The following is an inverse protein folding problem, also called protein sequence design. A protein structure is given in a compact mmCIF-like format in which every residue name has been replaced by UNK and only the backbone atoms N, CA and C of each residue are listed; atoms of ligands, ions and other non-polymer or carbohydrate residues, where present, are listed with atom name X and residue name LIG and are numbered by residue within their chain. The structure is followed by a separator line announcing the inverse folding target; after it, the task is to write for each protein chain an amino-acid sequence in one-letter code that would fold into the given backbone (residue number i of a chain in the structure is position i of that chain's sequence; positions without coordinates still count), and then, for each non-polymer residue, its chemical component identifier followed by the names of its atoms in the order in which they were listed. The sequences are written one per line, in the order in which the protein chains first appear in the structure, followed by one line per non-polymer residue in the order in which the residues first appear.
data_IF_439839074622
#
_entry.id   IF_439839074622
#
_cell.length_a   1.000
_cell.length_b   1.000
_cell.length_c   1.000
_cell.angle_alpha   90.00
_cell.angle_beta   90.00
_cell.angle_gamma   90.00
#
_symmetry.space_group_name_H-M   'P 1'
#
loop_
_entity.id
_entity.type
_entity.pdbx_description
1 polymer ?
#
# COMPACT_ATOMS: atom_id res chain seq x y z
N UNK A 1 3.52 -30.41 9.71
CA UNK A 1 3.69 -30.07 8.26
C UNK A 1 4.58 -29.46 7.73
N UNK A 2 5.44 -29.55 7.26
CA UNK A 2 6.52 -28.84 6.63
C UNK A 2 5.77 -27.22 5.61
N UNK A 3 6.15 -26.61 5.42
CA UNK A 3 6.33 -25.24 5.22
C UNK A 3 6.83 -24.96 3.75
N UNK A 4 5.70 -24.84 2.30
CA UNK A 4 6.63 -24.89 1.45
C UNK A 4 7.68 -23.72 0.96
N UNK A 5 8.10 -23.36 0.28
CA UNK A 5 9.41 -22.31 0.10
C UNK A 5 8.17 -21.31 -0.31
N UNK A 6 7.43 -21.36 -0.82
CA UNK A 6 6.71 -20.63 -1.32
C UNK A 6 5.60 -19.71 -0.08
N UNK A 7 5.37 -20.70 0.77
CA UNK A 7 4.73 -20.23 2.13
C UNK A 7 5.64 -19.55 3.06
N UNK A 8 7.04 -20.06 2.77
CA UNK A 8 7.94 -19.22 3.87
C UNK A 8 8.35 -17.97 3.32
N UNK A 9 7.98 -17.77 2.09
CA UNK A 9 8.61 -16.59 1.60
C UNK A 9 7.22 -15.52 1.57
N UNK A 10 5.89 -15.90 1.69
CA UNK A 10 4.85 -15.25 2.00
C UNK A 10 4.71 -14.66 3.44
N UNK A 11 5.38 -15.71 4.66
CA UNK A 11 5.65 -15.25 5.71
C UNK A 11 6.53 -13.82 5.78
N UNK A 12 7.90 -13.84 4.90
CA UNK A 12 8.85 -13.20 5.68
C UNK A 12 8.74 -11.98 4.59
N UNK A 13 7.77 -11.92 3.90
CA UNK A 13 7.15 -11.23 3.13
C UNK A 13 6.06 -9.86 4.39
N UNK A 14 5.37 -10.88 4.93
CA UNK A 14 4.06 -10.39 5.77
C UNK A 14 5.32 -9.65 6.78
N UNK A 15 6.12 -10.58 7.39
CA UNK A 15 6.94 -9.94 8.63
C UNK A 15 7.45 -8.42 8.15
N UNK A 16 7.92 -8.46 7.26
CA UNK A 16 8.81 -7.01 6.19
C UNK A 16 8.03 -6.21 6.30
N UNK A 17 6.66 -6.31 6.02
CA UNK A 17 5.37 -5.40 5.74
C UNK A 17 5.13 -4.84 7.60
N UNK A 18 5.29 -5.25 8.43
CA UNK A 18 4.23 -5.71 9.53
C UNK A 18 5.76 -4.47 10.15
N UNK A 19 6.87 -4.40 9.79
CA UNK A 19 8.11 -3.42 10.61
C UNK A 19 8.76 -2.89 9.50
N UNK A 20 7.86 -2.23 8.49
CA UNK A 20 8.25 -1.42 7.49
C UNK A 20 8.29 0.28 7.62
N UNK A 21 8.75 1.06 7.15
CA UNK A 21 9.14 2.51 7.37
C UNK A 21 8.11 2.94 6.96
N UNK A 22 6.77 3.61 7.44
CA UNK A 22 5.87 4.28 7.90
C UNK A 22 6.57 5.60 6.35
N UNK A 23 7.76 6.33 6.97
CA UNK A 23 8.32 7.06 5.28
C UNK A 23 8.45 6.12 4.28
N UNK A 24 8.91 5.60 4.32
CA UNK A 24 9.31 4.48 3.11
C UNK A 24 8.18 4.34 2.48
N UNK A 25 6.73 3.75 3.16
CA UNK A 25 5.68 3.43 2.39
C UNK A 25 4.78 4.47 1.83
N UNK A 26 5.38 5.58 2.89
CA UNK A 26 4.74 7.33 2.39
C UNK A 26 5.12 7.84 0.90
N UNK A 27 6.38 7.21 0.98
CA UNK A 27 7.21 7.98 -0.38
C UNK A 27 6.90 7.54 -1.52
N UNK A 28 6.82 5.76 -1.43
CA UNK A 28 6.53 5.12 -2.25
C UNK A 28 5.15 5.22 -2.93
N UNK A 29 3.97 5.41 -2.01
CA UNK A 29 2.63 5.93 -2.32
C UNK A 29 3.04 7.10 -3.14
N UNK A 30 3.56 8.29 -3.01
CA UNK A 30 3.89 9.59 -3.18
C UNK A 30 4.39 8.92 -5.60
N UNK A 31 5.13 8.13 -4.90
CA UNK A 31 5.84 7.98 -6.47
C UNK A 31 4.54 7.02 -7.17
N UNK A 32 4.08 5.89 -6.68
CA UNK A 32 2.95 6.09 -7.70
C UNK A 32 2.22 6.50 -8.07
N UNK A 33 1.08 7.51 -6.81
CA UNK A 33 0.13 8.23 -7.68
C UNK A 33 0.83 9.52 -8.71
N UNK A 34 2.00 9.86 -8.25
CA UNK A 34 2.80 10.56 -9.79
C UNK A 34 2.00 9.93 -11.01
N UNK A 35 2.13 9.07 -10.90
CA UNK A 35 1.84 8.19 -12.61
C UNK A 35 0.47 7.77 -12.19
N UNK A 36 -0.45 7.70 -11.26
CA UNK A 36 -1.55 6.99 -11.28
C UNK A 36 -2.61 8.51 -11.10
N UNK A 37 -2.68 9.94 -10.79
CA UNK A 37 -3.15 10.34 -11.18
C UNK A 37 -3.45 10.97 -12.95
N UNK A 38 -3.02 10.70 -14.00
CA UNK A 38 -3.33 10.63 -15.10
C UNK A 38 -4.33 9.61 -15.68
N UNK A 39 -4.64 8.93 -14.88
CA UNK A 39 -6.31 7.62 -15.04
C UNK A 39 -7.12 8.14 -14.04
N UNK A 40 -8.19 7.78 -14.60
CA UNK A 40 -9.25 7.90 -14.08
C UNK A 40 -9.45 7.29 -12.83
N UNK A 41 -10.70 7.78 -12.18
CA UNK A 41 -10.37 7.00 -10.24
C UNK A 41 -10.87 5.60 -10.32
N UNK A 42 -11.83 5.44 -11.75
CA UNK A 42 -11.92 3.96 -12.01
C UNK A 42 -10.82 3.27 -12.37
N UNK A 43 -10.06 3.50 -13.17
CA UNK A 43 -9.19 2.92 -13.18
C UNK A 43 -7.98 3.06 -12.46
N UNK A 44 -7.96 3.73 -11.43
CA UNK A 44 -6.85 4.17 -10.80
C UNK A 44 -7.20 2.65 -9.55
N UNK A 45 -8.60 2.44 -8.84
CA UNK A 45 -8.80 1.83 -8.39
C UNK A 45 -8.86 0.15 -9.12
N UNK A 46 -8.88 0.00 -10.02
CA UNK A 46 -8.81 -1.54 -10.97
C UNK A 46 -7.12 -1.37 -10.59
N UNK A 47 -6.68 -0.62 -11.43
CA UNK A 47 -4.43 -0.85 -11.36
C UNK A 47 -3.90 -1.34 -9.94
N UNK A 48 -4.79 -0.60 -8.76
CA UNK A 48 -3.85 -0.69 -7.80
C UNK A 48 -4.49 -2.35 -7.14
N UNK A 49 -5.93 -2.29 -7.39
CA UNK A 49 -6.90 -3.96 -6.99
C UNK A 49 -5.94 -5.38 -8.00
N UNK A 50 -5.42 -4.81 -9.16
CA UNK A 50 -5.04 -6.03 -10.13
C UNK A 50 -3.88 -5.93 -9.38
N UNK A 51 -2.87 -4.75 -9.41
CA UNK A 51 -1.46 -5.29 -8.89
C UNK A 51 -1.26 -5.77 -7.52
N UNK A 52 -2.45 -5.79 -6.61
CA UNK A 52 -2.22 -6.85 -5.48
C UNK A 52 -2.62 -7.95 -5.48
N UNK A 53 -3.82 -8.68 -6.57
CA UNK A 53 -4.15 -9.73 -6.68
C UNK A 53 -2.72 -10.55 -7.29
N UNK A 54 -1.85 -9.50 -8.80
CA UNK A 54 -0.41 -10.26 -9.34
C UNK A 54 0.44 -10.70 -8.03
N UNK A 55 0.43 -9.46 -7.18
CA UNK A 55 1.09 -9.74 -6.14
C UNK A 55 1.20 -10.79 -5.33
N UNK A 56 -0.31 -11.07 -5.04
CA UNK A 56 -0.67 -12.17 -4.14
C UNK A 56 -0.27 -13.42 -4.77
N UNK A 57 -0.38 -13.53 -6.55
CA UNK A 57 -0.69 -14.80 -7.03
C UNK A 57 1.02 -14.77 -7.11
N UNK A 58 1.76 -14.45 -7.21
CA UNK A 58 3.34 -14.48 -6.96
C UNK A 58 4.14 -14.72 -6.04
N UNK A 59 3.45 -14.19 -4.78
CA UNK A 59 4.28 -14.19 -3.63
C UNK A 59 3.42 -14.48 -2.34
N UNK A 60 2.27 -14.72 -2.07
CA UNK A 60 1.46 -15.61 -1.60
C UNK A 60 1.17 -14.64 -0.36
N UNK A 61 1.52 -13.33 -0.41
CA UNK A 61 0.44 -12.15 0.77
C UNK A 61 -0.72 -12.34 0.30
N UNK A 62 -1.71 -12.72 1.14
CA UNK A 62 -3.36 -12.00 0.40
C UNK A 62 -3.87 -10.56 0.85
N UNK A 63 -4.19 -10.48 -0.47
CA UNK A 63 -4.99 -8.90 -0.32
C UNK A 63 -5.16 -8.30 1.65
N UNK A 64 -6.24 -8.78 1.76
CA UNK A 64 -6.45 -8.55 2.53
C UNK A 64 -5.71 -8.28 4.01
N UNK A 65 -4.52 -9.10 4.15
CA UNK A 65 -3.62 -8.73 5.48
C UNK A 65 -2.70 -7.80 4.63
N UNK A 66 -2.29 -7.33 3.39
CA UNK A 66 -1.92 -6.13 2.93
C UNK A 66 -2.80 -4.90 3.11
N UNK A 67 -3.96 -4.88 3.10
CA UNK A 67 -4.49 -3.69 3.52
C UNK A 67 -4.78 -3.64 4.97
N UNK A 68 -4.82 -4.67 5.51
CA UNK A 68 -4.85 -4.72 7.30
C UNK A 68 -3.33 -3.74 7.24
N UNK A 69 -2.34 -4.15 7.01
CA UNK A 69 -0.81 -3.38 7.19
C UNK A 69 -1.01 -2.10 7.04
N UNK A 70 -1.25 -2.13 6.14
CA UNK A 70 -1.58 -0.80 4.98
C UNK A 70 -2.14 0.52 6.15
N UNK A 71 -3.67 -0.01 6.31
CA UNK A 71 -4.56 0.49 7.32
C UNK A 71 -4.02 0.71 8.47
N UNK A 72 -3.59 0.00 9.21
CA UNK A 72 -2.47 0.18 10.30
C UNK A 72 -1.32 1.13 10.24
N UNK A 73 -1.12 1.19 9.25
CA UNK A 73 0.32 2.50 8.82
C UNK A 73 -0.16 3.84 8.64
N UNK A 74 -1.15 3.83 8.16
CA UNK A 74 -1.36 4.97 7.64
C UNK A 74 -2.65 5.66 8.83
N UNK A 75 -3.63 5.03 9.72
CA UNK A 75 -4.25 5.20 10.79
C UNK A 75 -3.27 5.32 11.74
N UNK A 76 -1.84 4.74 12.09
CA UNK A 76 -1.00 5.42 12.85
C UNK A 76 0.11 6.51 12.85
N UNK A 77 -0.04 6.92 11.11
CA UNK A 77 1.09 8.00 10.57
C UNK A 77 0.10 9.14 9.65
N UNK A 78 -1.17 9.12 9.47
CA UNK A 78 -1.68 10.22 8.32
C UNK A 78 -1.32 11.43 9.00
N UNK A 79 -2.01 11.62 10.55
CA UNK A 79 -1.43 12.89 11.11
C UNK A 79 0.35 13.56 11.63
N UNK A 80 1.42 12.52 11.50
CA UNK A 80 2.75 12.66 11.81
C UNK A 80 3.20 13.54 11.48
N UNK A 81 3.59 14.77 11.43
CA UNK A 81 4.31 15.30 11.05
C UNK A 81 5.50 15.20 10.52
N UNK A 82 6.30 14.14 10.78
CA UNK A 82 7.47 14.09 10.31
C UNK A 82 7.35 13.21 9.04
N UNK A 83 6.01 12.98 8.68
CA UNK A 83 5.56 12.29 7.67
C UNK A 83 4.88 13.04 6.76
N UNK A 84 5.36 14.01 5.93
CA UNK A 84 4.05 14.98 5.45
C UNK A 84 4.01 14.37 3.66
N UNK A 85 4.06 13.27 3.11
CA UNK A 85 3.65 12.59 2.29
C UNK A 85 2.29 12.33 2.68
N UNK A 86 2.22 11.46 3.79
CA UNK A 86 0.93 10.87 3.81
C UNK A 86 -0.08 12.23 4.07
N UNK A 87 0.06 13.35 4.57
CA UNK A 87 -0.43 14.08 5.32
C UNK A 87 -0.95 15.36 3.65
N UNK A 88 0.23 15.27 2.74
CA UNK A 88 0.00 15.45 1.38
C UNK A 88 -1.03 14.66 0.32
N UNK A 89 -0.84 13.71 0.39
CA UNK A 89 -1.76 12.45 0.34
C UNK A 89 -3.10 12.67 0.36
N UNK A 90 -3.46 12.58 1.66
CA UNK A 90 -4.57 12.65 2.03
C UNK A 90 -5.06 14.56 1.45
N UNK A 91 -4.44 15.29 2.01
CA UNK A 91 -4.76 16.30 1.45
C UNK A 91 -5.52 16.51 -0.06
N UNK A 92 -4.27 15.77 -0.61
CA UNK A 92 -4.86 16.08 -2.26
C UNK A 92 -6.00 15.08 -2.66
N UNK A 93 -5.80 14.19 -2.21
CA UNK A 93 -7.64 13.18 -1.90
C UNK A 93 -8.91 13.89 -1.90
N UNK A 94 -8.55 14.55 -0.78
CA UNK A 94 -9.65 15.41 -0.43
C UNK A 94 -9.75 16.47 -1.50
N UNK A 95 -9.17 16.91 -1.72
CA UNK A 95 -9.47 18.19 -2.68
C UNK A 95 -9.34 18.29 -4.20
N UNK A 96 -8.82 17.47 -4.53
CA UNK A 96 -8.56 16.94 -6.21
C UNK A 96 -9.44 15.79 -6.39
N UNK A 97 -9.66 14.95 -6.15
CA UNK A 97 -11.28 13.49 -6.29
C UNK A 97 -12.40 13.90 -5.61
N UNK A 98 -13.01 15.25 -5.86
CA UNK A 98 -13.95 14.93 -5.68
C UNK A 98 -14.93 14.38 -6.78
N UNK A 99 -15.95 13.82 -6.26
CA UNK A 99 -16.92 12.97 -6.96
C UNK A 99 -17.87 13.93 -7.15
#
# INVERSE_FOLDING_TARGET
MKQTDFQRKAETIYQDMTSASAKTVALACTSVMNVLQHFTTSNQFLAMATLLILLYENHGVRPLEALNVADNILEANKNNKDIVEFRALNQYFKDDFKL
#
